data_IF_020129660098
#
_entry.id   IF_020129660098
#
_cell.length_a   1.000
_cell.length_b   1.000
_cell.length_c   1.000
_cell.angle_alpha   90.00
_cell.angle_beta   90.00
_cell.angle_gamma   90.00
#
_symmetry.space_group_name_H-M   'P 1'
#
loop_
_entity.id
_entity.type
_entity.pdbx_description
1 polymer ?
#
# COMPACT_ATOMS: atom_id res chain seq x y z
N UNK A 1 -4.72 4.09 -59.25
CA UNK A 1 -5.02 5.26 -58.43
C UNK A 1 -5.34 4.28 -57.01
N UNK A 2 -5.37 4.51 -56.07
CA UNK A 2 -5.84 4.15 -54.57
C UNK A 2 -6.54 4.83 -53.58
N UNK A 3 -7.75 5.19 -53.77
CA UNK A 3 -8.70 6.09 -52.79
C UNK A 3 -8.55 5.67 -51.61
N UNK A 4 -7.93 6.58 -50.69
CA UNK A 4 -7.73 6.24 -49.19
C UNK A 4 -9.36 6.16 -48.26
N UNK A 5 -9.73 5.50 -48.35
CA UNK A 5 -11.29 5.84 -47.47
C UNK A 5 -11.13 6.94 -46.36
N UNK A 6 -12.12 8.10 -46.78
CA UNK A 6 -11.74 9.27 -45.93
C UNK A 6 -12.24 8.25 -44.28
N UNK A 7 -11.32 8.57 -43.27
CA UNK A 7 -11.47 7.78 -41.84
C UNK A 7 -12.72 8.48 -41.59
N UNK A 8 -13.49 7.87 -40.77
CA UNK A 8 -14.59 8.35 -40.14
C UNK A 8 -15.10 9.68 -40.02
N UNK A 9 -15.95 10.39 -40.50
CA UNK A 9 -16.69 11.43 -40.37
C UNK A 9 -16.90 11.48 -38.81
N UNK A 10 -16.55 12.50 -38.47
CA UNK A 10 -17.06 12.62 -36.76
C UNK A 10 -18.31 13.56 -36.78
N UNK A 11 -19.30 12.40 -36.72
CA UNK A 11 -20.59 12.62 -36.16
C UNK A 11 -20.47 12.95 -34.67
N UNK A 12 -20.75 14.34 -34.49
CA UNK A 12 -21.89 14.77 -33.51
C UNK A 12 -22.18 13.57 -32.37
N UNK A 13 -22.68 12.52 -32.77
CA UNK A 13 -22.96 11.89 -32.33
C UNK A 13 -21.83 10.56 -31.12
N UNK A 14 -21.07 11.32 -31.50
CA UNK A 14 -20.10 10.78 -30.51
C UNK A 14 -18.94 11.60 -29.41
N UNK A 15 -20.06 12.63 -28.95
CA UNK A 15 -19.59 13.89 -28.02
C UNK A 15 -19.15 12.80 -26.45
N UNK A 16 -19.83 12.07 -26.37
CA UNK A 16 -19.58 11.11 -24.93
C UNK A 16 -17.97 10.57 -25.03
N UNK A 17 -17.47 10.15 -25.98
CA UNK A 17 -15.73 10.04 -25.70
C UNK A 17 -15.13 11.39 -25.84
N UNK A 18 -15.15 12.09 -26.39
CA UNK A 18 -14.75 13.30 -26.16
C UNK A 18 -15.30 13.76 -25.04
N UNK A 19 -16.03 14.14 -24.58
CA UNK A 19 -16.63 14.79 -22.98
C UNK A 19 -16.00 13.63 -21.97
N UNK A 20 -15.32 12.52 -22.29
CA UNK A 20 -14.71 11.87 -21.60
C UNK A 20 -13.37 12.07 -21.25
N UNK A 21 -12.63 12.21 -22.41
CA UNK A 21 -11.63 12.34 -22.81
C UNK A 21 -11.38 13.89 -22.06
N UNK A 22 -12.21 14.79 -22.32
CA UNK A 22 -11.88 16.20 -21.53
C UNK A 22 -12.22 16.15 -20.05
N UNK A 23 -12.83 15.19 -19.62
CA UNK A 23 -13.06 15.25 -18.31
C UNK A 23 -11.98 14.40 -17.53
N UNK A 24 -11.53 13.25 -18.18
CA UNK A 24 -10.12 12.64 -17.81
C UNK A 24 -9.06 13.53 -17.76
N UNK A 25 -8.55 14.57 -19.07
CA UNK A 25 -7.94 15.53 -19.16
C UNK A 25 -8.21 16.82 -18.11
N UNK A 26 -9.23 17.13 -17.68
CA UNK A 26 -9.69 18.10 -16.89
C UNK A 26 -8.96 17.49 -15.29
N UNK A 27 -9.68 16.24 -14.88
CA UNK A 27 -8.96 15.52 -13.87
C UNK A 27 -7.82 15.62 -13.49
N UNK A 28 -7.06 15.01 -14.94
CA UNK A 28 -5.00 15.25 -14.94
C UNK A 28 -4.73 16.88 -14.84
N UNK A 29 -5.32 17.61 -15.57
CA UNK A 29 -5.16 19.06 -15.17
C UNK A 29 -5.15 19.34 -13.38
N UNK A 30 -6.43 18.65 -13.07
CA UNK A 30 -6.49 19.13 -11.75
C UNK A 30 -5.27 18.60 -10.53
N UNK A 31 -4.80 17.29 -11.30
CA UNK A 31 -3.52 16.86 -10.68
C UNK A 31 -2.30 17.57 -10.26
N UNK A 32 -2.46 18.76 -10.62
CA UNK A 32 -1.19 20.26 -10.91
C UNK A 32 -1.84 20.72 -9.23
N UNK A 33 -0.73 20.23 -8.57
CA UNK A 33 -1.43 21.47 -7.73
C UNK A 33 -0.71 22.74 -7.65
N UNK A 34 -1.56 23.54 -7.74
CA UNK A 34 -1.30 25.18 -8.31
C UNK A 34 -0.31 25.48 -6.98
N UNK A 35 -0.13 24.69 -5.62
CA UNK A 35 0.80 25.30 -4.66
C UNK A 35 2.37 24.30 -4.68
N UNK A 36 2.69 23.68 -5.35
CA UNK A 36 3.25 22.50 -5.25
C UNK A 36 4.67 23.36 -4.75
N UNK A 37 5.53 24.55 -5.40
CA UNK A 37 6.34 25.59 -4.72
C UNK A 37 6.34 26.20 -3.92
N UNK A 38 4.97 25.95 -3.03
CA UNK A 38 4.73 26.84 -2.08
C UNK A 38 4.67 25.87 -1.06
N UNK A 39 4.58 24.09 -0.91
CA UNK A 39 4.40 23.10 -0.13
C UNK A 39 5.79 22.40 -0.38
N UNK A 40 6.66 23.08 -1.40
CA UNK A 40 8.59 22.58 -1.22
C UNK A 40 8.53 23.36 -0.31
N UNK A 41 8.88 24.92 -0.82
CA UNK A 41 9.43 25.78 -0.17
C UNK A 41 9.06 25.54 1.84
N UNK A 42 7.56 24.95 1.73
CA UNK A 42 7.07 25.20 3.17
C UNK A 42 7.83 24.05 4.27
N UNK A 43 7.89 23.12 2.96
CA UNK A 43 8.00 21.40 3.63
C UNK A 43 10.11 21.70 4.05
N UNK A 44 11.31 22.79 3.11
CA UNK A 44 12.30 23.07 3.31
C UNK A 44 12.56 23.71 4.61
N UNK A 45 11.55 24.91 4.61
CA UNK A 45 11.76 25.22 6.06
C UNK A 45 11.23 24.39 7.09
N UNK A 46 11.28 23.57 7.33
CA UNK A 46 10.94 22.33 8.18
C UNK A 46 12.15 21.47 8.58
N UNK A 47 12.79 21.13 7.51
CA UNK A 47 14.22 20.75 7.61
C UNK A 47 15.13 20.98 8.78
N UNK A 48 15.92 19.82 9.30
CA UNK A 48 15.45 18.74 9.23
C UNK A 48 14.68 18.37 10.38
N UNK A 49 13.21 17.01 10.08
CA UNK A 49 11.94 16.23 10.56
C UNK A 49 13.32 15.68 11.41
N UNK A 50 13.07 15.35 12.75
CA UNK A 50 14.45 14.48 13.92
C UNK A 50 13.70 13.12 14.11
N UNK A 51 12.30 13.56 14.46
CA UNK A 51 11.15 12.56 14.36
C UNK A 51 10.32 12.38 14.05
N UNK A 52 9.37 11.12 14.10
CA UNK A 52 7.84 10.81 12.96
C UNK A 52 6.77 12.12 13.11
N UNK A 53 7.06 12.75 14.69
CA UNK A 53 6.02 13.22 15.04
C UNK A 53 6.37 14.85 14.15
N UNK A 54 7.15 15.06 13.90
CA UNK A 54 7.69 16.19 12.62
C UNK A 54 7.21 16.48 11.91
N UNK A 55 7.42 15.02 11.11
CA UNK A 55 6.80 14.75 9.52
C UNK A 55 5.51 14.81 9.93
N UNK A 56 4.48 14.36 10.49
CA UNK A 56 3.58 14.19 10.84
C UNK A 56 2.65 15.69 10.95
N UNK A 57 3.30 16.61 11.66
CA UNK A 57 3.08 18.03 12.04
C UNK A 57 3.26 18.69 11.03
N UNK A 58 4.20 18.64 10.05
CA UNK A 58 4.19 19.36 8.72
C UNK A 58 3.20 19.13 7.80
N UNK A 59 2.63 17.97 7.80
CA UNK A 59 1.71 17.62 6.91
C UNK A 59 0.33 18.05 7.28
N UNK A 60 0.36 17.96 8.64
CA UNK A 60 -0.68 18.30 9.52
C UNK A 60 -1.19 20.04 8.68
N UNK A 61 -0.14 20.85 8.84
CA UNK A 61 -0.03 22.38 8.87
C UNK A 61 -0.08 22.33 7.86
N UNK A 62 0.41 21.70 6.42
CA UNK A 62 -0.32 21.94 5.14
C UNK A 62 -1.42 21.77 4.51
N UNK A 63 -2.21 20.87 5.57
CA UNK A 63 -3.77 20.37 5.19
C UNK A 63 -4.23 21.61 6.17
N UNK A 64 -4.43 22.33 7.39
CA UNK A 64 -5.28 23.24 7.89
C UNK A 64 -4.82 24.15 6.77
N UNK A 65 -4.11 24.81 6.43
CA UNK A 65 -3.42 26.00 5.41
C UNK A 65 -4.51 25.61 4.07
N UNK A 66 -5.17 24.41 3.55
CA UNK A 66 -5.54 24.04 2.79
C UNK A 66 -4.91 23.94 1.63
N UNK A 67 -3.25 23.89 1.45
CA UNK A 67 -2.45 23.63 0.61
C UNK A 67 -2.51 22.19 -0.22
N UNK A 68 -2.36 21.33 0.73
CA UNK A 68 -2.80 20.10 0.33
C UNK A 68 -3.68 18.90 1.57
N UNK A 69 -4.32 18.04 1.05
CA UNK A 69 -5.16 17.17 1.88
C UNK A 69 -3.71 16.59 2.40
N UNK A 70 -4.08 16.00 4.35
CA UNK A 70 -3.19 15.50 5.32
C UNK A 70 -3.27 14.03 4.21
N UNK A 71 -1.78 13.32 3.66
CA UNK A 71 -1.77 12.25 2.67
C UNK A 71 -2.08 11.16 3.92
N UNK A 72 -2.89 9.86 3.10
CA UNK A 72 -3.74 8.89 4.11
C UNK A 72 -2.42 7.75 4.25
N UNK A 73 -1.02 7.94 3.56
CA UNK A 73 -0.15 7.14 4.08
C UNK A 73 0.76 7.86 5.74
N UNK A 74 -0.05 9.28 5.99
CA UNK A 74 0.27 9.31 7.75
C UNK A 74 -0.39 8.22 9.08
N UNK A 75 -1.74 7.58 8.21
CA UNK A 75 -2.53 7.17 9.03
C UNK A 75 -2.03 5.47 9.00
N UNK A 76 -0.46 5.49 9.83
CA UNK A 76 0.12 4.28 10.36
C UNK A 76 -1.07 3.17 10.99
N UNK A 77 -2.13 3.20 11.10
CA UNK A 77 -2.77 1.83 11.75
C UNK A 77 -3.05 0.65 10.60
N UNK A 78 -3.25 -0.15 11.74
CA UNK A 78 -3.08 -1.69 10.73
C UNK A 78 -4.61 -1.84 9.65
N UNK A 79 -5.76 -0.96 10.07
CA UNK A 79 -7.12 -0.51 9.51
C UNK A 79 -6.45 0.00 7.70
N UNK A 80 -5.57 1.00 7.89
CA UNK A 80 -5.53 1.68 7.33
C UNK A 80 -4.22 1.03 6.36
N UNK A 81 -3.61 0.46 6.47
CA UNK A 81 -2.12 -0.15 5.87
C UNK A 81 -3.07 -1.54 5.28
N UNK A 82 -3.91 -2.33 5.35
CA UNK A 82 -4.93 -3.52 4.74
C UNK A 82 -5.66 -2.50 4.01
N UNK A 83 -6.17 -1.49 4.46
CA UNK A 83 -7.67 -1.10 3.37
C UNK A 83 -6.56 -0.37 1.71
N UNK A 84 -5.49 0.33 2.09
CA UNK A 84 -4.54 0.38 1.12
C UNK A 84 -4.46 -1.04 -0.09
N UNK A 85 -4.26 -1.99 0.51
CA UNK A 85 -4.25 -3.40 -0.67
C UNK A 85 -5.66 -3.74 -0.85
N UNK A 86 -7.07 -3.26 -0.47
CA UNK A 86 -8.03 -3.12 -1.34
C UNK A 86 -8.63 -2.27 -2.46
N UNK A 87 -7.92 -1.30 -2.41
CA UNK A 87 -8.18 0.42 -3.40
C UNK A 87 -7.10 0.23 -4.05
N UNK A 88 -5.68 1.15 -4.07
CA UNK A 88 -4.49 1.85 -4.52
C UNK A 88 -4.02 0.61 -4.91
N UNK A 89 -3.47 -0.09 -4.46
CA UNK A 89 -2.29 -0.96 -4.08
C UNK A 89 -3.08 -2.76 -4.49
N UNK A 90 -3.96 -2.94 -4.52
CA UNK A 90 -5.13 -3.90 -4.56
C UNK A 90 -4.90 -5.09 -5.62
N UNK A 91 -3.82 -5.06 -6.17
CA UNK A 91 -3.68 -6.32 -7.23
C UNK A 91 -3.18 -7.51 -6.87
N UNK A 92 -2.21 -7.61 -6.06
CA UNK A 92 -1.00 -8.69 -4.95
C UNK A 92 -1.82 -9.69 -4.23
N UNK A 93 -2.78 -9.27 -3.66
CA UNK A 93 -3.27 -10.20 -2.98
C UNK A 93 -4.07 -12.19 -3.24
N UNK A 94 -3.54 -12.71 -2.44
CA UNK A 94 -3.88 -13.71 -3.33
C UNK A 94 -4.76 -14.55 -1.56
N UNK A 95 -5.42 -15.30 -2.06
CA UNK A 95 -6.08 -16.15 -1.18
C UNK A 95 -4.98 -17.71 -0.56
N UNK A 96 -4.87 -17.90 1.17
CA UNK A 96 -3.27 -18.82 1.02
C UNK A 96 -4.26 -20.17 1.41
N UNK A 97 -3.66 -21.54 0.54
CA UNK A 97 -4.52 -22.75 0.73
C UNK A 97 -3.53 -23.48 2.05
N UNK A 98 -4.10 -24.22 2.43
CA UNK A 98 -3.89 -25.71 3.63
C UNK A 98 -2.37 -26.14 2.38
N UNK A 99 -1.19 -25.68 3.35
CA UNK A 99 0.09 -26.29 3.40
C UNK A 99 1.03 -25.27 2.29
N UNK A 100 0.72 -24.53 2.23
CA UNK A 100 1.69 -22.88 1.75
C UNK A 100 1.47 -21.75 2.76
N UNK A 101 3.14 -21.50 2.10
CA UNK A 101 3.55 -20.57 3.77
C UNK A 101 3.74 -20.92 4.79
N UNK A 102 4.18 -22.34 5.52
CA UNK A 102 3.79 -23.14 6.88
C UNK A 102 5.23 -22.40 7.64
N UNK A 103 6.29 -21.94 6.73
CA UNK A 103 7.73 -22.08 7.83
C UNK A 103 7.51 -20.32 8.22
N UNK A 104 6.47 -19.74 7.91
CA UNK A 104 6.46 -18.34 7.93
C UNK A 104 5.38 -18.20 8.80
N UNK A 105 4.21 -19.11 9.00
CA UNK A 105 2.86 -19.00 9.56
C UNK A 105 2.99 -19.93 10.82
N UNK A 106 3.76 -20.81 10.91
CA UNK A 106 3.62 -21.58 12.08
C UNK A 106 3.94 -21.47 13.73
N UNK A 107 4.76 -20.33 13.43
CA UNK A 107 5.55 -20.08 14.99
C UNK A 107 4.42 -18.63 15.26
N UNK A 108 3.22 -18.19 14.60
CA UNK A 108 2.45 -17.22 14.95
C UNK A 108 1.51 -17.47 16.09
N UNK A 109 1.51 -17.06 16.93
CA UNK A 109 0.40 -17.06 18.09
C UNK A 109 -0.76 -17.19 17.93
N UNK A 110 -1.42 -18.33 18.75
CA UNK A 110 -3.10 -18.32 18.14
C UNK A 110 -4.04 -17.04 18.96
N UNK A 111 -3.28 -16.41 20.19
CA UNK A 111 -4.17 -14.99 20.21
C UNK A 111 -4.42 -13.89 19.16
N UNK A 112 -3.16 -14.16 18.03
CA UNK A 112 -3.21 -12.78 17.27
C UNK A 112 -4.12 -13.49 16.21
N UNK A 113 -4.58 -14.59 15.42
CA UNK A 113 -5.36 -15.15 14.99
C UNK A 113 -6.64 -14.71 15.42
N UNK A 114 -7.02 -15.11 16.70
CA UNK A 114 -8.00 -14.42 17.31
C UNK A 114 -8.32 -13.43 17.62
N UNK A 115 -7.47 -12.59 17.42
CA UNK A 115 -7.72 -11.01 17.54
C UNK A 115 -7.75 -10.24 15.84
N UNK A 116 -6.68 -10.79 15.10
CA UNK A 116 -6.92 -10.54 13.93
C UNK A 116 -7.84 -10.93 12.81
N UNK A 117 -7.56 -12.41 12.55
CA UNK A 117 -8.39 -13.12 12.03
C UNK A 117 -10.24 -13.36 12.47
N UNK A 118 -10.44 -13.43 13.74
CA UNK A 118 -11.30 -13.56 14.19
C UNK A 118 -11.69 -14.97 14.58
N UNK A 119 -10.27 -16.12 14.28
CA UNK A 119 -10.51 -17.37 14.75
C UNK A 119 -9.62 -17.78 15.32
N UNK A 120 -9.50 -19.08 16.09
CA UNK A 120 -8.84 -19.78 16.92
C UNK A 120 -7.55 -19.74 16.78
N UNK A 121 -7.09 -20.37 15.42
CA UNK A 121 -6.09 -21.00 15.21
C UNK A 121 -5.73 -20.79 13.35
N UNK A 122 -4.42 -21.41 12.92
CA UNK A 122 -3.99 -20.87 11.46
C UNK A 122 -5.29 -22.31 10.98
N UNK A 123 -5.23 -23.48 11.40
CA UNK A 123 -6.00 -24.52 11.10
C UNK A 123 -7.88 -23.56 10.51
N UNK A 124 -8.37 -23.28 11.62
CA UNK A 124 -9.63 -22.54 11.06
C UNK A 124 -9.88 -21.60 10.53
N UNK A 125 -8.73 -20.40 10.24
CA UNK A 125 -8.50 -19.29 9.65
C UNK A 125 -8.48 -20.07 8.28
N UNK A 126 -7.39 -20.80 7.93
CA UNK A 126 -7.30 -21.53 6.18
C UNK A 126 -8.91 -22.11 5.78
N UNK A 127 -9.87 -23.10 6.39
CA UNK A 127 -10.81 -23.60 6.27
C UNK A 127 -11.41 -22.52 6.05
N UNK A 128 -11.61 -21.54 6.48
CA UNK A 128 -12.81 -20.24 6.78
C UNK A 128 -12.29 -19.23 5.25
N UNK A 129 -11.56 -19.61 4.42
CA UNK A 129 -10.90 -18.77 3.40
C UNK A 129 -10.40 -17.27 4.09
N UNK A 130 -10.23 -17.20 5.35
CA UNK A 130 -9.83 -15.83 5.95
C UNK A 130 -8.23 -15.60 5.61
N UNK A 131 -7.61 -16.30 5.43
CA UNK A 131 -6.04 -15.48 5.56
C UNK A 131 -5.59 -15.41 4.35
N UNK A 132 -5.14 -14.22 3.50
CA UNK A 132 -4.78 -13.87 2.42
C UNK A 132 -3.36 -13.27 2.30
N UNK A 133 -2.45 -13.72 1.17
CA UNK A 133 -1.11 -13.39 1.16
C UNK A 133 -0.55 -12.49 0.05
N UNK A 134 0.08 -11.36 0.19
CA UNK A 134 0.92 -10.69 -0.84
C UNK A 134 2.64 -11.07 -0.79
N UNK A 135 2.46 -11.70 -1.65
CA UNK A 135 3.96 -12.61 -1.91
C UNK A 135 5.05 -11.72 -2.93
N UNK A 136 5.74 -10.80 -2.03
CA UNK A 136 6.94 -9.93 -2.81
C UNK A 136 8.37 -10.67 -2.38
N UNK A 137 8.61 -12.28 -2.48
CA UNK A 137 9.64 -12.51 -1.84
C UNK A 137 11.21 -12.18 -2.59
N UNK A 138 10.77 -11.90 -4.29
CA UNK A 138 11.80 -11.93 -5.12
C UNK A 138 11.84 -10.79 -6.00
N UNK A 139 11.24 -9.49 -4.92
CA UNK A 139 10.98 -8.24 -5.62
C UNK A 139 12.19 -6.70 -5.14
N UNK A 140 13.34 -7.96 -4.18
CA UNK A 140 14.19 -7.03 -3.81
C UNK A 140 15.49 -7.25 -5.35
N UNK A 141 15.58 -8.00 -5.87
CA UNK A 141 15.99 -8.38 -6.94
C UNK A 141 15.68 -7.96 -7.75
N UNK A 142 15.13 -6.87 -7.96
CA UNK A 142 14.27 -5.70 -8.83
C UNK A 142 15.04 -4.47 -8.76
N UNK A 143 16.00 -4.30 -7.33
CA UNK A 143 16.63 -2.89 -7.17
C UNK A 143 17.73 -3.00 -8.88
N UNK A 144 17.67 -1.57 -9.07
CA UNK A 144 18.95 -1.04 -9.56
C UNK A 144 20.10 -1.30 -9.02
N UNK A 145 21.10 -2.24 -9.58
CA UNK A 145 22.73 -2.13 -9.17
C UNK A 145 22.96 -1.12 -9.27
N UNK A 146 23.13 -0.19 -9.96
CA UNK A 146 23.50 1.20 -10.19
C UNK A 146 22.98 1.80 -8.69
N UNK A 147 22.03 1.86 -7.97
CA UNK A 147 21.44 1.97 -6.97
C UNK A 147 21.96 1.44 -4.99
N UNK A 148 22.03 0.75 -5.66
CA UNK A 148 22.17 -0.71 -4.15
C UNK A 148 22.79 0.23 -2.77
N UNK A 149 23.88 0.68 -3.31
CA UNK A 149 24.35 1.64 -2.48
C UNK A 149 23.85 2.74 -1.67
N UNK A 150 22.76 3.07 -1.90
CA UNK A 150 21.79 4.33 -1.37
C UNK A 150 20.39 3.92 -1.34
N UNK A 151 20.30 2.96 -2.32
CA UNK A 151 18.60 2.42 -1.74
C UNK A 151 18.49 1.00 -1.28
N UNK A 152 17.40 0.48 -0.54
CA UNK A 152 17.30 -1.10 -0.26
C UNK A 152 16.02 -1.18 -0.48
N UNK A 153 15.45 -2.14 -1.08
CA UNK A 153 14.26 -2.72 -1.26
C UNK A 153 14.28 -4.45 -0.39
N UNK A 154 13.53 -4.24 0.26
CA UNK A 154 13.65 -5.95 1.26
C UNK A 154 12.92 -7.07 0.48
N UNK A 155 13.14 -7.96 0.02
CA UNK A 155 12.10 -9.33 0.39
C UNK A 155 10.94 -9.28 1.14
N UNK A 156 9.87 -9.24 0.98
CA UNK A 156 8.63 -9.41 2.13
C UNK A 156 7.88 -10.17 1.79
N UNK A 157 7.03 -11.00 2.62
CA UNK A 157 5.75 -11.52 2.37
C UNK A 157 5.35 -11.25 3.62
N UNK A 158 3.51 -10.39 3.08
CA UNK A 158 2.68 -9.63 4.34
C UNK A 158 1.75 -10.80 3.66
N UNK A 159 1.18 -10.94 5.11
CA UNK A 159 -0.16 -12.10 5.37
C UNK A 159 -1.29 -11.40 5.87
N UNK A 160 -2.37 -11.16 5.74
CA UNK A 160 -3.56 -10.07 6.27
C UNK A 160 -4.89 -11.13 6.18
N UNK A 161 -5.57 -10.72 7.48
CA UNK A 161 -7.22 -11.63 7.34
C UNK A 161 -8.03 -11.02 6.96
N UNK A 162 -9.10 -11.57 6.74
CA UNK A 162 -10.45 -10.86 6.36
C UNK A 162 -11.52 -10.88 7.93
N UNK A 163 -11.00 -10.38 9.00
CA UNK A 163 -12.23 -10.08 9.92
C UNK A 163 -13.54 -10.12 9.89
N UNK A 164 -14.31 -10.27 9.42
CA UNK A 164 -15.74 -10.58 9.46
C UNK A 164 -16.55 -9.90 10.43
N UNK A 165 -16.46 -10.38 11.66
CA UNK A 165 -16.83 -9.15 12.79
C UNK A 165 -16.39 -7.57 12.85
N UNK A 166 -15.21 -7.19 12.57
CA UNK A 166 -14.62 -5.97 12.46
C UNK A 166 -14.73 -5.32 11.10
N UNK A 167 -15.43 -6.05 10.69
CA UNK A 167 -15.49 -5.83 8.77
C UNK A 167 -14.53 -5.30 8.16
N UNK A 168 -13.31 -5.53 8.24
CA UNK A 168 -11.51 -5.13 8.23
C UNK A 168 -11.25 -6.22 7.35
N UNK A 169 -9.95 -6.25 6.48
CA UNK A 169 -8.68 -6.65 6.34
C UNK A 169 -7.98 -6.36 7.40
N UNK A 170 -7.22 -7.27 7.96
CA UNK A 170 -6.26 -6.73 8.96
C UNK A 170 -5.03 -7.50 8.69
N UNK A 171 -3.37 -6.93 8.58
CA UNK A 171 -2.58 -7.38 8.53
C UNK A 171 -1.92 -8.53 10.08
N UNK A 172 -1.80 -9.89 9.74
CA UNK A 172 -1.32 -10.49 10.50
C UNK A 172 -0.08 -10.81 10.70
N UNK A 173 0.99 -10.68 9.42
CA UNK A 173 2.26 -10.59 9.57
C UNK A 173 2.99 -10.30 8.21
N UNK A 174 4.11 -9.80 8.80
CA UNK A 174 5.08 -9.63 7.83
C UNK A 174 6.55 -10.06 8.06
N UNK A 175 7.07 -11.52 6.85
CA UNK A 175 8.28 -11.78 7.03
C UNK A 175 9.15 -11.07 5.90
N UNK A 176 10.43 -10.46 6.59
CA UNK A 176 11.36 -9.99 5.49
C UNK A 176 12.22 -11.13 5.59
N UNK A 177 12.25 -11.85 4.34
CA UNK A 177 12.71 -12.76 3.82
C UNK A 177 14.08 -13.19 4.21
N UNK A 178 14.81 -11.99 3.79
CA UNK A 178 16.91 -11.58 3.96
C UNK A 178 17.06 -12.63 5.27
N UNK A 179 16.59 -11.84 6.56
CA UNK A 179 16.13 -11.96 7.90
C UNK A 179 15.99 -13.21 8.49
N UNK A 180 14.43 -13.90 7.88
CA UNK A 180 14.22 -14.52 8.35
C UNK A 180 12.96 -14.49 9.67
N UNK A 181 12.94 -12.99 9.51
CA UNK A 181 12.35 -12.45 10.62
C UNK A 181 10.61 -12.24 10.75
N UNK A 182 10.02 -12.83 11.06
CA UNK A 182 8.08 -12.75 11.06
C UNK A 182 7.90 -11.59 12.25
N UNK A 183 7.10 -10.22 11.55
CA UNK A 183 6.90 -9.25 12.58
C UNK A 183 5.09 -9.19 12.80
N UNK A 184 4.71 -8.95 13.99
CA UNK A 184 3.40 -9.33 13.93
C UNK A 184 3.17 -7.68 14.80
N UNK A 185 1.96 -7.65 14.78
CA UNK A 185 1.55 -6.84 16.00
C UNK A 185 1.48 -6.70 17.79
N UNK A 186 2.19 -7.86 18.13
CA UNK A 186 2.64 -8.85 18.79
C UNK A 186 4.19 -7.65 19.46
N UNK A 187 4.93 -7.80 18.77
CA UNK A 187 6.17 -7.41 18.16
C UNK A 187 5.70 -5.66 19.16
N UNK A 188 7.09 -4.88 19.14
CA UNK A 188 7.12 -3.63 19.74
C UNK A 188 6.61 -2.64 18.69
N UNK A 189 5.81 -1.79 18.76
CA UNK A 189 5.47 -0.33 17.74
C UNK A 189 5.91 -0.22 17.10
N UNK A 190 7.71 -0.21 17.26
CA UNK A 190 8.68 0.39 16.30
C UNK A 190 9.04 -0.60 15.09
N UNK A 191 9.36 -2.03 15.90
CA UNK A 191 9.66 -3.08 15.07
C UNK A 191 8.17 -3.21 13.97
N UNK A 192 6.98 -3.18 14.19
CA UNK A 192 5.67 -3.64 13.68
C UNK A 192 5.69 -2.80 12.62
N UNK A 193 5.87 -1.50 13.04
CA UNK A 193 5.97 0.04 12.14
C UNK A 193 6.50 -0.13 10.89
N UNK A 194 8.41 -0.68 11.14
CA UNK A 194 9.53 -1.17 10.38
C UNK A 194 8.55 -1.71 9.38
N UNK A 195 8.30 -2.64 9.84
CA UNK A 195 8.10 -4.12 9.21
C UNK A 195 6.76 -3.55 8.06
N UNK A 196 6.02 -2.85 8.39
CA UNK A 196 4.63 -2.07 7.16
C UNK A 196 5.54 -1.07 6.52
N UNK A 197 6.34 -0.47 6.82
CA UNK A 197 7.16 0.44 6.07
C UNK A 197 8.14 -0.18 4.83
N UNK A 198 9.18 -1.90 5.65
CA UNK A 198 9.57 -2.23 4.28
C UNK A 198 8.45 -2.91 3.16
N UNK A 199 7.50 -3.09 3.93
CA UNK A 199 6.47 -3.78 3.08
C UNK A 199 5.83 -3.10 1.64
N UNK A 200 5.36 -1.89 2.17
CA UNK A 200 5.20 -0.92 1.87
C UNK A 200 6.24 -0.08 0.35
N UNK A 201 7.49 -0.24 0.96
CA UNK A 201 8.49 0.43 0.64
C UNK A 201 9.03 -0.58 -1.34
N UNK A 202 8.39 -1.95 -1.01
CA UNK A 202 8.61 -2.64 -2.06
C UNK A 202 7.37 -3.22 -2.59
N UNK A 203 6.31 -2.61 -2.59
CA UNK A 203 4.86 -2.79 -3.23
C UNK A 203 4.47 -1.61 -3.87
N UNK A 204 5.40 -0.12 -3.97
CA UNK A 204 5.14 0.79 -4.65
C UNK A 204 6.23 0.79 -5.75
#
# INVERSE_FOLDING_TARGET
>A
MFVLNPGPEVSTEWMLYFEHLVKQATALTATTNFNASKVQTFLEDRLPLRVEADFQRAYKELADTGMMPAPLALDSSDENFSAMRLSILGNNLKLVHAGEYADYLWDIPCPLFQDVCGEPTLESTLSSHKLFVADLSDYGELTDEASTDSKYIPNVVGFFCNNIKKRQLLPLAITLVDSKLTYTKADSRGEWQLAKMAFHATEV
#
